data_IF_118371607463
#
_entry.id   IF_118371607463
#
_cell.length_a   1.000
_cell.length_b   1.000
_cell.length_c   1.000
_cell.angle_alpha   90.00
_cell.angle_beta   90.00
_cell.angle_gamma   90.00
#
_symmetry.space_group_name_H-M   'P 1'
#
loop_
_entity.id
_entity.type
_entity.pdbx_description
1 polymer ?
#
# COMPACT_ATOMS: atom_id res chain seq x y z
N UNK A 1 4.49 -23.87 10.49
CA UNK A 1 4.10 -23.30 9.36
C UNK A 1 4.12 -21.96 8.88
N UNK A 2 4.21 -21.33 8.20
CA UNK A 2 4.25 -19.90 8.18
C UNK A 2 3.14 -19.83 6.84
N UNK A 3 2.06 -19.13 7.23
CA UNK A 3 1.26 -18.50 6.32
C UNK A 3 2.09 -17.60 5.35
N UNK A 4 1.73 -17.73 4.40
CA UNK A 4 2.18 -17.12 3.14
C UNK A 4 2.09 -15.89 2.95
N UNK A 5 3.40 -14.41 2.82
CA UNK A 5 2.75 -13.63 2.71
C UNK A 5 1.70 -12.74 1.50
N UNK A 6 0.67 -12.25 1.83
CA UNK A 6 -0.26 -11.87 0.74
C UNK A 6 -2.09 -12.91 1.08
N UNK A 7 -1.35 -13.62 2.20
CA UNK A 7 -2.42 -14.74 1.88
C UNK A 7 -3.55 -14.00 2.99
N UNK A 8 -5.00 -14.64 3.17
CA UNK A 8 -6.10 -14.37 4.29
C UNK A 8 -6.39 -15.57 5.16
N UNK A 9 -6.21 -15.27 6.14
CA UNK A 9 -6.61 -16.37 7.25
C UNK A 9 -7.90 -16.37 7.35
N UNK A 10 -8.16 -17.46 7.23
CA UNK A 10 -10.09 -18.14 7.88
C UNK A 10 -10.16 -19.17 8.63
N UNK A 11 -9.56 -19.77 9.35
CA UNK A 11 -9.58 -20.73 10.28
C UNK A 11 -8.73 -20.19 11.31
N UNK A 12 -8.47 -20.62 12.57
CA UNK A 12 -7.48 -20.97 13.69
C UNK A 12 -7.83 -22.14 14.58
N UNK A 13 -7.23 -22.99 14.63
CA UNK A 13 -6.98 -24.29 15.40
C UNK A 13 -6.30 -24.44 16.55
N UNK A 14 -7.13 -24.92 17.77
CA UNK A 14 -5.66 -25.31 18.73
C UNK A 14 -6.22 -26.49 19.40
N UNK A 15 -4.66 -27.22 19.56
CA UNK A 15 -4.98 -28.99 19.93
C UNK A 15 -5.28 -28.65 21.31
N UNK A 16 -6.49 -29.65 21.98
CA UNK A 16 -6.63 -29.77 22.85
C UNK A 16 -6.06 -30.77 23.90
N UNK A 17 -5.45 -30.62 24.77
CA UNK A 17 -4.73 -31.90 25.53
C UNK A 17 -6.06 -32.09 26.52
N UNK A 18 -6.03 -33.14 27.01
CA UNK A 18 -6.90 -33.78 28.49
C UNK A 18 -8.00 -33.74 27.90
N UNK A 19 -9.11 -32.99 29.23
CA UNK A 19 -10.79 -33.14 29.24
C UNK A 19 -11.34 -32.33 28.04
N UNK A 20 -12.20 -32.51 27.76
CA UNK A 20 -13.79 -31.47 27.05
C UNK A 20 -14.00 -30.25 27.47
N UNK A 21 -13.69 -29.28 26.58
CA UNK A 21 -14.61 -28.11 27.63
C UNK A 21 -16.21 -28.85 27.43
N UNK A 22 -16.35 -28.14 28.80
CA UNK A 22 -18.07 -28.81 29.77
C UNK A 22 -18.63 -27.15 29.64
N UNK A 23 -18.04 -26.41 29.50
CA UNK A 23 -18.42 -25.09 29.53
C UNK A 23 -18.56 -24.24 28.51
N UNK A 24 -19.87 -23.70 28.53
CA UNK A 24 -19.82 -22.90 27.36
C UNK A 24 -19.36 -21.15 27.67
N UNK A 25 -18.69 -20.65 26.85
CA UNK A 25 -17.57 -19.28 27.40
C UNK A 25 -17.57 -17.85 26.56
N UNK A 26 -18.38 -17.16 26.35
CA UNK A 26 -18.13 -16.09 25.54
C UNK A 26 -16.55 -16.03 24.83
N UNK A 27 -15.90 -16.07 23.67
CA UNK A 27 -14.49 -16.07 23.35
C UNK A 27 -14.74 -14.97 22.35
N UNK A 28 -13.59 -14.11 22.13
CA UNK A 28 -13.26 -13.06 20.97
C UNK A 28 -11.59 -13.46 21.10
N UNK A 29 -11.99 -13.27 19.15
CA UNK A 29 -10.18 -13.42 18.74
C UNK A 29 -10.07 -12.18 18.24
N UNK A 30 -8.49 -11.79 18.24
CA UNK A 30 -7.81 -10.81 17.67
C UNK A 30 -6.74 -11.51 17.17
N UNK A 31 -6.97 -11.07 15.75
CA UNK A 31 -5.27 -10.65 15.00
C UNK A 31 -4.75 -9.74 14.82
N UNK A 32 -3.53 -9.43 14.64
CA UNK A 32 -2.41 -8.22 14.26
C UNK A 32 -1.43 -8.59 13.82
N UNK A 33 -1.08 -8.68 12.42
CA UNK A 33 0.49 -8.16 11.85
C UNK A 33 1.63 -7.55 12.69
N UNK A 34 2.42 -8.33 13.18
CA UNK A 34 3.53 -8.02 13.71
C UNK A 34 5.34 -7.68 13.35
N UNK A 35 5.92 -7.04 13.46
CA UNK A 35 7.57 -6.94 13.22
C UNK A 35 8.10 -7.82 14.05
N UNK A 36 7.55 -7.57 15.60
CA UNK A 36 8.65 -8.00 16.51
C UNK A 36 8.44 -9.03 16.68
N UNK A 37 9.68 -9.58 16.89
CA UNK A 37 10.13 -11.25 17.08
C UNK A 37 9.56 -11.94 18.71
N UNK A 38 9.67 -11.04 19.74
CA UNK A 38 9.44 -10.95 21.00
C UNK A 38 8.41 -9.99 21.36
N UNK A 39 7.70 -10.48 22.43
CA UNK A 39 6.48 -9.77 23.76
C UNK A 39 7.26 -8.99 24.51
N UNK A 40 6.71 -8.05 25.05
CA UNK A 40 7.13 -7.27 26.37
C UNK A 40 5.93 -6.98 26.67
N UNK A 41 5.95 -7.57 28.19
CA UNK A 41 4.67 -6.56 29.03
C UNK A 41 3.77 -5.61 28.75
N UNK A 42 2.75 -6.11 28.45
CA UNK A 42 1.56 -4.81 28.70
C UNK A 42 0.51 -5.08 29.03
N UNK A 43 -0.42 -4.11 29.16
CA UNK A 43 -2.07 -4.21 29.33
C UNK A 43 -3.13 -5.04 28.38
N UNK A 44 -3.91 -5.91 29.13
CA UNK A 44 -4.80 -6.41 27.66
C UNK A 44 -5.25 -5.61 27.05
N UNK A 45 -5.52 -3.98 27.06
CA UNK A 45 -5.99 -2.72 26.35
C UNK A 45 -4.91 -2.21 24.93
N UNK A 46 -3.50 -2.38 25.44
CA UNK A 46 -2.78 -2.19 24.66
C UNK A 46 -2.13 -3.20 23.63
N UNK A 47 -2.36 -4.49 24.24
CA UNK A 47 -2.61 -5.57 23.00
C UNK A 47 -3.28 -5.69 21.86
N UNK A 48 -4.70 -5.67 22.44
CA UNK A 48 -5.50 -5.52 21.38
C UNK A 48 -6.01 -4.56 20.28
N UNK A 49 -5.09 -3.13 20.73
CA UNK A 49 -5.36 -1.99 20.20
C UNK A 49 -4.44 -2.38 19.38
N UNK A 50 -5.52 -1.75 17.83
CA UNK A 50 -5.01 -1.61 16.47
C UNK A 50 -5.20 -2.83 16.12
N UNK A 51 -5.92 -4.13 16.61
CA UNK A 51 -6.13 -5.62 15.97
C UNK A 51 -7.03 -5.50 15.64
N UNK A 52 -7.51 -6.29 14.75
CA UNK A 52 -8.53 -6.52 13.97
C UNK A 52 -9.72 -8.19 15.25
N UNK A 53 -10.93 -8.00 15.43
CA UNK A 53 -11.84 -8.75 16.04
C UNK A 53 -12.09 -9.20 15.34
N UNK A 54 -11.49 -11.21 15.05
CA UNK A 54 -12.12 -11.93 13.72
C UNK A 54 -12.71 -12.81 14.18
N UNK A 55 -13.21 -12.87 15.73
CA UNK A 55 -14.37 -13.94 15.90
C UNK A 55 -14.75 -13.25 17.55
N UNK A 56 -15.95 -13.47 17.30
CA UNK A 56 -16.73 -12.64 18.62
C UNK A 56 -18.01 -13.81 18.76
N UNK A 57 -18.26 -15.11 19.52
CA UNK A 57 -19.29 -16.03 19.87
C UNK A 57 -18.74 -16.98 20.78
N UNK A 58 -20.03 -17.51 21.82
CA UNK A 58 -19.67 -18.48 22.65
C UNK A 58 -19.42 -19.53 22.18
N UNK A 59 -18.33 -20.26 22.28
CA UNK A 59 -17.69 -21.49 22.17
C UNK A 59 -18.72 -22.81 22.80
N UNK A 60 -19.27 -23.28 22.02
CA UNK A 60 -19.61 -24.69 22.87
C UNK A 60 -19.20 -25.14 23.27
N UNK A 61 -19.81 -26.31 24.06
CA UNK A 61 -19.27 -27.79 24.98
C UNK A 61 -19.15 -28.66 23.88
N UNK A 62 -17.97 -28.61 22.78
CA UNK A 62 -17.02 -29.58 22.39
C UNK A 62 -16.28 -29.01 22.13
N UNK A 63 -15.05 -28.86 22.72
CA UNK A 63 -13.91 -29.18 21.88
C UNK A 63 -13.31 -30.51 22.34
N UNK A 64 -13.12 -31.37 21.55
CA UNK A 64 -12.61 -32.77 21.23
C UNK A 64 -11.45 -32.79 22.04
N UNK A 65 -11.58 -33.83 23.24
CA UNK A 65 -10.21 -34.25 23.62
C UNK A 65 -8.78 -34.94 22.82
N UNK A 66 -8.15 -34.36 22.80
CA UNK A 66 -6.57 -34.83 22.49
C UNK A 66 -6.94 -34.34 20.50
N UNK A 67 -7.93 -33.36 20.52
CA UNK A 67 -7.87 -33.38 19.00
C UNK A 67 -7.63 -31.92 18.59
N UNK A 68 -7.96 -31.65 17.26
CA UNK A 68 -8.13 -30.00 16.92
C UNK A 68 -9.30 -29.42 17.14
N UNK A 69 -9.41 -28.45 17.70
CA UNK A 69 -10.40 -27.49 17.63
C UNK A 69 -10.45 -26.16 16.74
N UNK A 70 -11.17 -26.40 15.89
CA UNK A 70 -11.17 -25.74 14.56
C UNK A 70 -11.86 -24.38 14.77
N UNK A 71 -11.67 -23.02 14.51
CA UNK A 71 -12.55 -22.19 14.71
C UNK A 71 -12.44 -21.42 13.11
N UNK A 72 -13.75 -21.06 13.04
CA UNK A 72 -14.05 -20.33 11.67
C UNK A 72 -14.16 -18.98 11.74
N UNK A 73 -12.82 -18.20 11.51
CA UNK A 73 -13.23 -16.83 11.72
C UNK A 73 -14.81 -16.06 11.06
N UNK A 74 -15.30 -15.37 11.75
CA UNK A 74 -16.54 -14.46 11.07
C UNK A 74 -15.93 -13.64 10.14
N UNK A 75 -14.68 -12.97 10.29
CA UNK A 75 -13.89 -11.82 9.40
C UNK A 75 -12.37 -12.58 9.01
N UNK A 76 -11.99 -12.84 7.77
CA UNK A 76 -10.81 -13.07 6.80
C UNK A 76 -9.82 -12.20 7.58
N UNK A 77 -8.74 -12.10 7.83
CA UNK A 77 -7.55 -11.61 8.33
C UNK A 77 -6.69 -11.87 6.96
N UNK A 78 -6.03 -10.41 6.50
CA UNK A 78 -4.85 -10.25 5.35
C UNK A 78 -3.27 -10.32 6.60
N UNK A 79 -2.56 -10.99 6.06
CA UNK A 79 -1.81 -11.37 6.40
C UNK A 79 -0.81 -10.79 5.70
N UNK A 80 0.31 -10.00 6.24
CA UNK A 80 1.83 -9.83 5.51
C UNK A 80 2.64 -9.76 5.62
N UNK A 81 3.10 -11.29 6.24
CA UNK A 81 4.37 -11.82 6.20
C UNK A 81 4.83 -11.28 7.71
N UNK A 82 5.88 -11.50 8.26
CA UNK A 82 6.58 -11.13 9.88
C UNK A 82 6.04 -12.34 10.25
N UNK A 83 5.30 -11.29 11.47
CA UNK A 83 5.05 -12.56 13.29
C UNK A 83 3.35 -12.06 13.05
N UNK A 84 3.08 -12.50 13.90
CA UNK A 84 1.41 -12.88 14.55
C UNK A 84 0.83 -12.63 15.57
N UNK A 85 0.15 -11.64 16.26
CA UNK A 85 -0.11 -11.78 17.39
C UNK A 85 -1.77 -12.40 17.33
N UNK A 86 -1.22 -13.71 17.50
CA UNK A 86 -3.08 -14.25 17.91
C UNK A 86 -3.66 -13.89 19.83
N UNK A 87 -4.18 -13.00 19.54
CA UNK A 87 -5.25 -13.14 21.08
C UNK A 87 -6.39 -13.38 21.02
N UNK A 88 -6.68 -14.10 22.44
CA UNK A 88 -7.59 -14.48 22.74
C UNK A 88 -8.08 -14.04 23.74
N UNK A 89 -9.41 -13.61 24.22
CA UNK A 89 -10.28 -13.25 25.09
C UNK A 89 -11.38 -14.33 25.71
N UNK A 90 -11.07 -14.79 26.50
CA UNK A 90 -12.36 -15.78 27.48
C UNK A 90 -12.93 -15.46 28.80
N UNK A 91 -14.36 -14.62 28.30
CA UNK A 91 -14.82 -13.92 29.63
C UNK A 91 -16.13 -15.24 29.79
N UNK A 92 -15.68 -16.27 31.11
CA UNK A 92 -16.91 -16.91 31.71
C UNK A 92 -17.51 -16.07 32.72
N UNK A 93 -17.17 -15.09 32.95
CA UNK A 93 -17.72 -14.16 34.41
C UNK A 93 -17.92 -14.91 36.08
N UNK A 94 -17.98 -14.00 36.86
CA UNK A 94 -17.29 -14.84 38.06
C UNK A 94 -16.24 -15.05 38.17
N UNK A 95 -16.08 -16.36 38.94
CA UNK A 95 -15.01 -17.46 39.42
C UNK A 95 -14.54 -17.96 38.14
N UNK A 96 -14.66 -18.12 37.10
CA UNK A 96 -14.32 -18.90 35.82
C UNK A 96 -14.71 -20.37 35.83
N UNK A 97 -14.84 -20.89 35.18
CA UNK A 97 -15.66 -22.39 34.58
C UNK A 97 -14.20 -23.59 34.83
N UNK A 98 -14.64 -24.79 35.00
CA UNK A 98 -13.72 -25.73 34.66
C UNK A 98 -13.17 -26.28 35.65
N UNK A 99 -12.46 -25.52 36.75
CA UNK A 99 -11.28 -25.74 37.77
C UNK A 99 -9.76 -26.69 37.66
N UNK A 100 -9.89 -27.94 38.16
CA UNK A 100 -8.78 -28.59 37.87
C UNK A 100 -8.62 -29.82 36.54
N UNK A 101 -9.89 -29.96 36.21
CA UNK A 101 -10.48 -30.68 34.59
C UNK A 101 -10.97 -29.39 33.73
N UNK A 102 -10.55 -28.69 33.62
CA UNK A 102 -10.73 -27.50 32.00
C UNK A 102 -10.00 -28.10 31.66
N UNK A 103 -10.26 -27.98 30.20
CA UNK A 103 -9.36 -27.90 29.06
C UNK A 103 -7.92 -27.18 28.79
N UNK A 104 -6.87 -28.19 28.44
CA UNK A 104 -5.62 -27.85 28.24
C UNK A 104 -5.54 -27.40 26.89
N UNK A 105 -4.90 -26.83 26.54
CA UNK A 105 -4.20 -26.28 24.91
C UNK A 105 -2.38 -26.79 25.05
N UNK A 106 -2.22 -27.91 23.94
CA UNK A 106 -1.07 -27.95 23.67
C UNK A 106 -0.15 -27.04 23.39
N UNK A 107 1.00 -27.19 23.92
CA UNK A 107 2.20 -26.04 24.01
C UNK A 107 3.42 -26.28 23.34
N UNK A 108 3.93 -25.21 23.21
CA UNK A 108 6.01 -25.67 23.31
C UNK A 108 6.53 -24.24 23.45
N UNK A 109 7.95 -25.12 23.48
CA UNK A 109 8.29 -23.80 24.74
C UNK A 109 8.90 -22.76 23.89
N UNK A 110 8.83 -21.51 24.45
CA UNK A 110 9.13 -20.23 23.19
C UNK A 110 9.00 -18.71 24.51
N UNK A 111 10.86 -18.49 24.09
CA UNK A 111 10.86 -17.57 25.70
C UNK A 111 9.87 -16.36 24.99
N UNK A 112 9.50 -15.51 26.25
CA UNK A 112 8.99 -14.41 25.52
C UNK A 112 8.01 -14.15 23.89
N UNK A 113 7.51 -15.06 23.80
CA UNK A 113 6.81 -15.17 22.65
C UNK A 113 5.14 -15.90 23.41
N UNK A 114 4.61 -15.49 24.34
CA UNK A 114 3.54 -16.13 24.79
C UNK A 114 3.81 -14.71 26.18
N UNK A 115 2.25 -14.31 26.13
CA UNK A 115 1.56 -13.52 28.04
C UNK A 115 -0.16 -13.95 28.06
N UNK A 116 -0.44 -14.01 28.86
CA UNK A 116 -1.13 -14.11 29.77
C UNK A 116 -1.61 -13.21 30.53
N UNK A 117 -3.12 -13.08 30.96
CA UNK A 117 -3.82 -12.03 31.91
C UNK A 117 -4.84 -12.96 32.00
N UNK A 118 -4.94 -13.34 33.83
CA UNK A 118 -6.47 -13.78 34.29
C UNK A 118 -6.68 -13.41 35.51
N UNK A 119 -8.31 -13.08 36.28
CA UNK A 119 -8.68 -12.73 37.02
C UNK A 119 -10.02 -13.26 37.23
N UNK A 120 -10.30 -13.23 38.50
CA UNK A 120 -11.66 -13.28 38.97
C UNK A 120 -12.61 -12.62 39.53
N UNK A 121 -13.65 -12.20 38.89
CA UNK A 121 -14.80 -11.15 39.02
C UNK A 121 -14.70 -10.15 38.62
N UNK A 122 -13.44 -9.73 37.98
CA UNK A 122 -13.48 -8.38 36.76
C UNK A 122 -12.02 -8.39 36.23
N UNK A 123 -12.12 -7.80 35.02
CA UNK A 123 -11.59 -7.76 34.12
C UNK A 123 -10.15 -7.53 34.48
N UNK A 124 -8.94 -8.39 33.90
CA UNK A 124 -7.52 -7.90 34.51
C UNK A 124 -6.65 -5.96 33.94
N UNK A 125 -6.21 -5.19 35.10
CA UNK A 125 -5.91 -4.11 34.02
C UNK A 125 -4.48 -3.64 34.23
N UNK A 126 -3.58 -4.99 35.15
CA UNK A 126 -2.26 -4.80 34.59
C UNK A 126 -1.42 -5.02 33.52
N UNK A 127 0.26 -5.25 33.66
CA UNK A 127 0.54 -5.95 33.03
C UNK A 127 0.20 -7.39 32.92
N UNK A 128 0.34 -8.26 31.74
CA UNK A 128 0.32 -9.85 31.84
C UNK A 128 1.61 -10.35 32.23
N UNK A 129 1.23 -11.55 32.30
CA UNK A 129 3.01 -12.37 32.62
C UNK A 129 3.22 -13.13 31.48
N UNK A 130 4.38 -12.57 31.26
CA UNK A 130 5.28 -13.39 30.13
C UNK A 130 5.31 -14.99 30.50
N UNK A 131 5.49 -15.71 29.62
CA UNK A 131 5.55 -17.60 29.87
C UNK A 131 6.22 -18.08 28.33
N UNK A 132 6.51 -18.86 28.83
CA UNK A 132 7.42 -19.59 27.46
C UNK A 132 6.54 -20.78 27.27
N UNK A 133 5.66 -20.88 28.10
CA UNK A 133 4.35 -21.77 27.14
C UNK A 133 3.66 -21.41 25.96
N UNK A 134 3.90 -21.53 24.78
CA UNK A 134 3.35 -20.66 23.97
C UNK A 134 2.34 -21.89 23.32
N UNK A 135 1.06 -21.68 23.23
CA UNK A 135 0.27 -22.13 22.40
C UNK A 135 0.74 -22.78 21.07
N UNK A 136 0.63 -24.05 20.67
CA UNK A 136 0.61 -24.36 19.80
C UNK A 136 -0.68 -24.14 18.54
N UNK A 137 -0.40 -23.50 17.30
CA UNK A 137 -1.87 -23.47 16.85
C UNK A 137 -1.31 -23.61 15.56
N UNK A 138 -2.52 -23.94 14.47
CA UNK A 138 -2.90 -24.33 12.77
C UNK A 138 -3.43 -23.29 12.43
N UNK A 139 -2.99 -22.34 11.67
CA UNK A 139 -3.85 -21.57 10.91
C UNK A 139 -4.22 -21.86 9.47
N UNK A 140 -5.27 -22.13 9.18
CA UNK A 140 -5.48 -21.98 7.65
C UNK A 140 -5.66 -21.04 6.90
N UNK A 141 -5.12 -20.76 5.43
CA UNK A 141 -5.45 -19.70 5.08
C UNK A 141 -5.90 -19.70 3.20
N UNK A 142 -5.97 -19.03 2.83
CA UNK A 142 -6.08 -18.84 0.84
C UNK A 142 -5.23 -17.81 0.65
N UNK A 143 -5.00 -17.88 -0.84
CA UNK A 143 -4.56 -16.61 -1.30
C UNK A 143 -5.86 -15.98 -2.26
N UNK A 144 -6.15 -14.54 -2.20
CA UNK A 144 -6.81 -14.01 -3.08
C UNK A 144 -7.14 -14.22 -4.16
N UNK A 145 -7.70 -14.11 -4.78
CA UNK A 145 -7.78 -14.30 -6.14
C UNK A 145 -7.01 -13.46 -6.67
N UNK A 146 -6.73 -12.20 -6.75
CA UNK A 146 -5.78 -11.15 -7.68
C UNK A 146 -5.49 -10.64 -6.13
N UNK A 147 -3.89 -10.37 -6.06
CA UNK A 147 -3.19 -9.66 -5.33
C UNK A 147 -1.86 -9.40 -5.74
N UNK A 148 -1.33 -8.48 -5.24
CA UNK A 148 0.36 -7.61 -6.01
C UNK A 148 0.77 -7.61 -4.83
N UNK A 149 2.02 -7.61 -4.78
CA UNK A 149 3.50 -6.88 -4.38
C UNK A 149 4.03 -6.07 -5.13
N UNK A 150 4.59 -4.94 -4.53
CA UNK A 150 5.04 -3.76 -5.67
C UNK A 150 7.08 -4.12 -5.05
N UNK A 151 7.03 -4.75 -5.72
CA UNK A 151 8.76 -4.93 -5.42
C UNK A 151 9.53 -3.61 -5.75
N UNK A 152 9.52 -2.65 -6.92
CA UNK A 152 10.63 -1.24 -7.11
C UNK A 152 8.98 -0.75 -7.89
N UNK A 153 9.70 0.35 -8.03
CA UNK A 153 9.36 1.85 -8.85
C UNK A 153 10.32 2.49 -9.20
N UNK A 154 10.58 3.10 -10.31
CA UNK A 154 11.21 3.79 -10.79
C UNK A 154 10.26 4.56 -11.55
N UNK A 155 10.37 5.80 -11.04
CA UNK A 155 9.85 7.13 -11.85
C UNK A 155 11.01 8.23 -12.06
N UNK A 156 12.00 8.36 -11.84
CA UNK A 156 13.06 9.12 -11.65
C UNK A 156 13.19 9.72 -10.58
N UNK A 157 14.01 11.26 -10.52
CA UNK A 157 14.03 12.13 -9.50
C UNK A 157 12.42 12.43 -8.99
N UNK A 158 13.09 12.56 -7.37
CA UNK A 158 11.57 13.09 -7.16
C UNK A 158 11.23 14.65 -7.16
N UNK A 159 11.94 15.54 -8.39
CA UNK A 159 11.80 16.54 -8.51
C UNK A 159 11.06 16.66 -10.14
N UNK A 160 9.90 17.06 -9.93
CA UNK A 160 9.40 17.34 -11.52
C UNK A 160 9.06 18.70 -11.92
N UNK A 161 8.83 19.05 -12.88
CA UNK A 161 8.56 19.99 -13.22
C UNK A 161 7.27 20.27 -14.00
N UNK A 162 6.37 20.78 -13.67
CA UNK A 162 4.96 20.84 -14.30
C UNK A 162 4.90 20.99 -15.86
N UNK A 163 3.55 20.37 -16.48
CA UNK A 163 3.87 20.17 -17.76
C UNK A 163 4.32 18.97 -18.32
N UNK A 164 5.76 18.12 -17.80
CA UNK A 164 6.35 17.46 -18.33
C UNK A 164 5.68 15.99 -17.86
N UNK A 165 6.50 15.08 -19.00
CA UNK A 165 6.14 13.68 -18.56
C UNK A 165 7.18 12.89 -18.93
N UNK A 166 7.08 11.88 -17.90
CA UNK A 166 8.07 11.01 -17.57
C UNK A 166 7.56 8.85 -18.17
N UNK A 167 8.70 8.45 -17.92
CA UNK A 167 8.76 7.24 -18.07
C UNK A 167 8.78 6.85 -16.61
N UNK A 168 7.58 5.98 -16.44
CA UNK A 168 7.40 5.20 -15.27
C UNK A 168 7.65 3.48 -15.25
N UNK A 169 8.05 3.00 -14.75
CA UNK A 169 8.45 1.67 -14.44
C UNK A 169 7.93 0.59 -13.16
N UNK A 170 7.20 -0.23 -13.18
CA UNK A 170 6.73 -0.93 -11.46
C UNK A 170 6.63 -1.93 -11.80
N UNK A 171 7.60 -2.66 -10.96
CA UNK A 171 8.11 -4.31 -10.75
C UNK A 171 7.44 -4.65 -10.10
N UNK A 172 6.26 -5.64 -10.14
CA UNK A 172 5.26 -6.18 -9.16
C UNK A 172 5.43 -7.83 -9.53
N UNK A 173 4.97 -8.18 -8.74
CA UNK A 173 5.12 -9.72 -8.30
C UNK A 173 3.00 -9.88 -7.82
N UNK A 174 3.17 -11.50 -8.73
CA UNK A 174 1.91 -12.19 -8.06
C UNK A 174 1.69 -12.64 -7.09
N UNK A 175 1.14 -12.00 -6.69
CA UNK A 175 0.47 -13.14 -4.58
C UNK A 175 -0.39 -13.66 -4.88
N UNK A 176 -1.70 -13.14 -5.86
CA UNK A 176 -3.07 -13.94 -5.53
C UNK A 176 -2.94 -15.39 -6.45
N UNK A 177 -4.05 -15.98 -6.28
CA UNK A 177 -3.86 -17.63 -6.65
C UNK A 177 -4.07 -17.45 -7.77
N UNK A 178 -4.67 -16.20 -8.73
CA UNK A 178 -5.41 -16.45 -10.47
C UNK A 178 -4.02 -16.14 -11.29
N UNK A 179 -3.44 -16.35 -12.38
CA UNK A 179 -3.32 -15.33 -13.59
C UNK A 179 -3.47 -14.28 -13.90
N UNK A 180 -2.80 -13.23 -13.95
CA UNK A 180 -2.71 -11.87 -14.41
C UNK A 180 -3.06 -12.33 -16.12
N UNK A 181 -3.88 -12.00 -16.78
CA UNK A 181 -3.91 -12.00 -17.97
C UNK A 181 -3.51 -10.61 -18.95
N UNK A 182 -2.30 -10.52 -19.44
CA UNK A 182 -2.34 -9.35 -20.57
C UNK A 182 -3.70 -9.16 -21.07
N UNK A 183 -3.99 -10.00 -22.08
CA UNK A 183 -5.40 -10.57 -23.11
C UNK A 183 -6.58 -10.85 -21.98
N UNK A 184 -7.26 -10.79 -22.24
CA UNK A 184 -8.52 -11.19 -21.36
C UNK A 184 -9.84 -10.69 -21.63
N UNK A 185 -10.96 -11.16 -20.89
CA UNK A 185 -12.46 -10.25 -20.96
C UNK A 185 -12.87 -9.64 -19.46
N UNK A 186 -13.17 -8.56 -20.14
CA UNK A 186 -13.94 -7.97 -19.17
C UNK A 186 -14.89 -8.02 -18.32
N UNK A 187 -15.63 -8.93 -18.46
CA UNK A 187 -16.98 -9.44 -18.20
C UNK A 187 -17.47 -10.37 -18.49
N UNK A 188 -17.92 -11.65 -17.50
CA UNK A 188 -18.53 -11.26 -16.78
C UNK A 188 -17.25 -11.34 -15.17
N UNK A 189 -17.43 -10.37 -14.05
CA UNK A 189 -16.50 -11.12 -12.96
C UNK A 189 -16.13 -12.08 -12.10
N UNK A 190 -16.77 -13.32 -13.05
CA UNK A 190 -16.57 -15.24 -12.72
C UNK A 190 -15.81 -15.17 -13.41
N UNK A 191 -15.43 -14.65 -14.77
CA UNK A 191 -14.53 -15.16 -15.57
C UNK A 191 -13.43 -15.42 -14.86
N UNK A 192 -12.59 -16.41 -15.63
CA UNK A 192 -11.36 -17.17 -14.82
C UNK A 192 -10.45 -16.44 -15.88
N UNK A 193 -10.44 -15.64 -16.94
CA UNK A 193 -9.29 -15.26 -17.30
C UNK A 193 -9.50 -13.73 -17.72
N UNK A 194 -9.67 -12.75 -16.73
CA UNK A 194 -10.23 -11.04 -16.83
C UNK A 194 -8.42 -10.54 -17.39
N UNK A 195 -8.25 -9.72 -17.70
CA UNK A 195 -7.79 -9.07 -18.33
C UNK A 195 -7.14 -8.28 -17.17
N UNK A 196 -5.73 -8.11 -16.90
CA UNK A 196 -5.63 -7.42 -15.30
C UNK A 196 -4.42 -6.05 -16.31
N UNK A 197 -4.75 -4.53 -16.01
CA UNK A 197 -4.47 -3.51 -16.23
C UNK A 197 -3.57 -3.12 -14.58
N UNK A 198 -2.48 -1.71 -14.99
CA UNK A 198 -2.03 -1.01 -14.17
C UNK A 198 -2.46 0.35 -14.13
N UNK A 199 -3.05 0.92 -13.03
CA UNK A 199 -3.47 2.41 -12.85
C UNK A 199 -2.47 2.99 -11.88
N UNK A 200 -2.59 4.18 -12.40
CA UNK A 200 -1.76 5.15 -11.77
C UNK A 200 -2.85 6.78 -11.11
N UNK A 201 -2.42 7.35 -10.01
CA UNK A 201 -3.06 8.62 -9.51
C UNK A 201 -1.91 9.04 -8.65
N UNK A 202 -2.34 10.55 -8.91
CA UNK A 202 -1.64 11.70 -7.76
C UNK A 202 -2.46 12.13 -7.10
N UNK A 203 -2.10 12.74 -6.37
CA UNK A 203 -2.88 13.22 -4.98
C UNK A 203 -4.25 13.84 -5.35
N UNK A 204 -5.29 13.49 -5.06
CA UNK A 204 -6.61 14.18 -4.97
C UNK A 204 -7.11 14.18 -6.89
N UNK A 205 -6.34 13.35 -7.31
CA UNK A 205 -6.60 13.25 -8.46
C UNK A 205 -7.64 11.63 -8.49
N UNK A 206 -8.58 11.15 -9.67
CA UNK A 206 -9.35 10.18 -9.79
C UNK A 206 -8.22 8.89 -10.50
N UNK A 207 -8.08 7.53 -9.90
CA UNK A 207 -7.43 6.91 -10.61
C UNK A 207 -7.77 7.24 -12.35
N UNK A 208 -6.84 7.32 -12.79
CA UNK A 208 -6.27 6.99 -14.35
C UNK A 208 -6.61 5.99 -15.14
N UNK A 209 -7.86 5.46 -14.44
CA UNK A 209 -8.62 4.05 -15.11
C UNK A 209 -9.92 4.75 -15.62
N UNK A 210 -10.37 5.71 -15.03
CA UNK A 210 -11.84 6.41 -15.00
C UNK A 210 -12.00 6.67 -16.35
N UNK A 211 -12.88 5.63 -17.25
CA UNK A 211 -13.14 5.72 -18.50
C UNK A 211 -13.47 6.86 -19.16
N UNK A 212 -12.02 7.45 -20.07
CA UNK A 212 -11.79 8.32 -21.03
C UNK A 212 -10.64 8.04 -21.69
N UNK A 213 -10.39 7.00 -22.78
CA UNK A 213 -9.90 6.63 -23.72
C UNK A 213 -8.06 6.45 -23.94
N UNK A 214 -7.44 6.69 -22.69
CA UNK A 214 -5.92 6.86 -22.89
C UNK A 214 -5.36 6.52 -21.64
N UNK A 215 -5.54 5.71 -20.66
CA UNK A 215 -4.71 5.97 -19.22
C UNK A 215 -4.74 4.55 -18.44
N UNK A 216 -4.81 3.34 -18.97
CA UNK A 216 -4.41 2.36 -18.71
C UNK A 216 -3.53 1.47 -18.99
N UNK A 217 -2.59 1.04 -18.20
CA UNK A 217 -1.26 0.33 -18.92
C UNK A 217 -1.29 -1.50 -18.88
N UNK A 218 -1.80 -1.93 -19.75
CA UNK A 218 -2.05 -3.48 -19.80
C UNK A 218 -0.36 -4.21 -19.57
N UNK A 219 -0.59 -5.57 -19.23
CA UNK A 219 1.21 -5.82 -18.83
C UNK A 219 1.55 -6.34 -20.25
N UNK A 220 3.00 -6.54 -19.92
CA UNK A 220 3.22 -6.88 -21.41
C UNK A 220 3.21 -8.20 -21.55
N UNK A 221 2.87 -9.08 -20.93
CA UNK A 221 3.05 -10.49 -20.98
C UNK A 221 1.66 -11.30 -19.84
N UNK A 222 1.22 -12.11 -20.15
CA UNK A 222 0.84 -13.28 -19.11
C UNK A 222 1.65 -12.91 -17.37
N UNK A 223 0.95 -12.98 -16.04
CA UNK A 223 1.62 -13.55 -15.32
C UNK A 223 0.97 -14.64 -13.64
N UNK A 224 1.71 -15.63 -13.99
CA UNK A 224 1.32 -16.70 -13.13
C UNK A 224 1.41 -16.35 -11.87
N UNK A 225 -0.05 -17.18 -10.96
CA UNK A 225 0.94 -16.75 -9.55
C UNK A 225 2.49 -17.30 -9.00
N UNK A 226 2.62 -16.36 -8.34
CA UNK A 226 4.03 -16.29 -7.96
C UNK A 226 5.27 -15.65 -8.83
N UNK A 227 4.43 -15.65 -10.04
CA UNK A 227 5.29 -14.39 -11.15
C UNK A 227 5.82 -13.59 -11.18
N UNK A 228 6.58 -12.58 -11.61
CA UNK A 228 6.95 -11.34 -12.04
C UNK A 228 6.65 -10.65 -13.11
N UNK A 229 6.64 -9.17 -13.06
CA UNK A 229 6.34 -8.66 -14.06
C UNK A 229 6.90 -7.15 -14.19
N UNK A 230 7.48 -6.44 -15.20
CA UNK A 230 7.41 -5.13 -15.10
C UNK A 230 7.01 -4.36 -16.50
N UNK A 231 5.74 -3.51 -15.60
CA UNK A 231 4.57 -2.83 -16.69
C UNK A 231 5.75 -1.19 -16.77
N UNK A 232 5.82 -0.73 -17.45
CA UNK A 232 6.58 0.80 -18.43
C UNK A 232 5.33 1.63 -19.04
N UNK A 233 4.89 2.34 -17.99
CA UNK A 233 4.50 3.47 -18.51
C UNK A 233 4.92 4.59 -18.75
N UNK A 234 4.30 4.60 -20.46
CA UNK A 234 5.40 5.53 -21.23
C UNK A 234 4.47 7.02 -21.19
N UNK A 235 4.95 8.12 -21.22
CA UNK A 235 4.43 9.48 -20.79
C UNK A 235 3.67 9.97 -19.88
N UNK A 236 3.85 9.14 -18.76
CA UNK A 236 3.18 9.80 -17.55
C UNK A 236 3.48 11.39 -16.99
N UNK A 237 2.30 12.24 -17.51
CA UNK A 237 1.92 13.60 -16.96
C UNK A 237 2.64 13.67 -15.72
N UNK A 238 2.87 15.03 -14.92
CA UNK A 238 3.01 15.43 -14.12
C UNK A 238 1.31 15.89 -13.55
N UNK A 239 1.43 16.06 -12.40
CA UNK A 239 -0.83 16.49 -12.01
C UNK A 239 -0.87 17.47 -13.04
N UNK A 240 -2.33 17.13 -12.94
CA UNK A 240 -3.36 18.13 -13.97
C UNK A 240 -3.96 18.56 -12.71
N UNK A 241 -3.70 20.52 -13.39
CA UNK A 241 -3.80 21.67 -12.74
C UNK A 241 -2.75 22.26 -11.56
N UNK A 242 -2.70 23.10 -11.27
CA UNK A 242 -1.48 23.62 -10.83
C UNK A 242 -1.91 23.71 -8.86
N UNK A 243 -0.84 22.34 -8.49
CA UNK A 243 -0.31 23.14 -7.24
C UNK A 243 1.31 22.29 -7.62
N UNK A 244 1.66 23.36 -7.96
CA UNK A 244 3.29 23.45 -7.38
C UNK A 244 3.41 22.90 -6.11
N UNK A 245 4.32 21.94 -5.82
CA UNK A 245 4.47 21.76 -4.75
C UNK A 245 4.78 20.35 -4.32
N UNK A 246 4.58 19.57 -3.14
CA UNK A 246 4.22 18.10 -2.75
C UNK A 246 2.95 17.51 -3.26
N UNK A 247 3.59 16.34 -4.34
CA UNK A 247 2.69 15.55 -5.00
C UNK A 247 3.04 13.77 -4.53
N UNK A 248 2.05 13.39 -4.62
CA UNK A 248 2.52 11.76 -4.40
C UNK A 248 2.13 10.55 -5.63
N UNK A 249 2.78 9.84 -6.26
CA UNK A 249 2.38 9.04 -7.20
C UNK A 249 1.63 7.80 -6.93
N UNK A 250 0.56 7.29 -6.60
CA UNK A 250 0.10 6.06 -6.61
C UNK A 250 -0.26 5.13 -7.38
N UNK A 251 -0.36 4.14 -7.01
CA UNK A 251 -0.36 2.33 -7.96
C UNK A 251 -1.41 1.81 -6.95
N UNK A 252 -2.32 0.99 -8.27
CA UNK A 252 -3.46 0.00 -7.75
C UNK A 252 -3.37 -0.67 -9.45
N UNK A 253 -3.63 -1.73 -9.14
CA UNK A 253 -4.05 -3.07 -10.53
C UNK A 253 -5.98 -3.08 -10.54
N UNK A 254 -6.16 -3.12 -11.59
CA UNK A 254 -7.79 -3.71 -11.68
C UNK A 254 -8.27 -4.93 -12.43
N UNK A 255 -8.16 -5.60 -11.98
CA UNK A 255 -8.79 -7.16 -12.50
C UNK A 255 -10.21 -6.38 -13.24
N UNK A 256 -10.25 -6.11 -14.83
CA UNK A 256 -10.99 -4.92 -15.50
C UNK A 256 -12.47 -5.66 -14.90
N UNK A 257 -12.96 -4.27 -15.14
CA UNK A 257 -14.64 -4.16 -14.67
C UNK A 257 -14.63 -4.44 -13.75
N UNK A 258 -14.66 -5.52 -12.66
CA UNK A 258 -14.68 -6.24 -11.82
C UNK A 258 -14.21 -5.73 -10.56
N UNK A 259 -12.98 -5.72 -10.19
CA UNK A 259 -12.22 -5.64 -8.98
C UNK A 259 -10.92 -4.85 -8.83
N UNK A 260 -11.28 -3.98 -8.25
CA UNK A 260 -9.27 -3.49 -8.08
C UNK A 260 -8.88 -4.40 -7.10
N UNK A 261 -7.45 -4.69 -6.94
CA UNK A 261 -6.61 -5.53 -6.26
C UNK A 261 -6.78 -4.92 -4.60
N UNK A 262 -6.63 -3.32 -3.95
CA UNK A 262 -7.46 -3.24 -3.00
C UNK A 262 -8.14 -2.66 -3.14
N UNK A 263 -9.56 -2.84 -2.51
CA UNK A 263 -10.56 -1.67 -2.46
C UNK A 263 -11.36 -1.12 -1.55
N UNK A 264 -11.57 0.08 -1.26
CA UNK A 264 -10.84 0.94 -1.71
C UNK A 264 -9.29 0.71 -1.26
N UNK A 265 -8.41 1.67 -2.23
CA UNK A 265 -6.92 1.98 -1.88
C UNK A 265 -6.15 1.84 -2.49
N UNK A 266 -4.67 1.37 -2.26
CA UNK A 266 -3.74 2.31 -3.27
C UNK A 266 -2.76 0.82 -2.65
N UNK A 267 -1.70 -0.02 -3.72
CA UNK A 267 -1.30 -1.02 -3.05
C UNK A 267 0.25 0.01 -3.19
N UNK A 268 0.91 1.00 -3.41
CA UNK A 268 1.81 1.48 -3.41
C UNK A 268 1.74 2.84 -3.59
N UNK A 269 2.39 4.18 -2.73
CA UNK A 269 2.60 5.36 -3.09
C UNK A 269 4.13 5.98 -2.34
N UNK A 270 4.39 6.67 -3.53
CA UNK A 270 5.72 7.11 -3.71
C UNK A 270 5.88 7.92 -2.75
N UNK A 271 7.30 8.29 -1.99
CA UNK A 271 7.59 9.59 -1.21
C UNK A 271 6.75 10.86 -1.82
N UNK A 272 7.28 11.86 -1.09
CA UNK A 272 6.63 13.05 -1.98
C UNK A 272 7.74 13.43 -3.07
N UNK A 273 6.88 14.02 -4.05
CA UNK A 273 7.53 13.89 -5.35
C UNK A 273 7.10 16.25 -5.18
N UNK A 274 8.08 16.32 -5.39
CA UNK A 274 8.21 18.28 -5.92
C UNK A 274 7.46 18.41 -7.13
N UNK A 275 6.41 18.85 -7.11
CA UNK A 275 6.29 20.19 -8.85
C UNK A 275 6.61 21.51 -8.69
N UNK A 276 7.55 21.34 -9.56
CA UNK A 276 8.50 23.10 -9.78
C UNK A 276 7.49 23.19 -10.89
N UNK A 277 7.52 24.55 -10.77
CA UNK A 277 7.25 25.56 -11.65
C UNK A 277 7.69 25.51 -12.85
N UNK A 278 7.47 25.95 -14.23
CA UNK A 278 8.44 25.83 -15.40
C UNK A 278 9.62 27.62 -14.94
N UNK A 279 10.59 26.82 -14.97
CA UNK A 279 11.71 27.31 -15.25
C UNK A 279 11.54 29.26 -15.82
N UNK A 280 11.70 30.17 -14.75
CA UNK A 280 11.68 31.45 -15.47
C UNK A 280 12.82 31.93 -15.87
N UNK A 281 12.57 32.49 -17.04
CA UNK A 281 13.79 33.30 -17.91
C UNK A 281 13.64 34.90 -17.59
N UNK A 282 14.32 35.55 -17.10
CA UNK A 282 14.16 37.07 -16.77
C UNK A 282 15.03 37.73 -18.13
N UNK A 283 14.93 38.50 -18.95
CA UNK A 283 15.32 39.06 -20.15
C UNK A 283 16.29 40.68 -19.14
N UNK A 284 15.99 40.83 -18.15
CA UNK A 284 16.76 41.75 -17.46
C UNK A 284 16.04 43.37 -17.93
N UNK A 285 16.40 44.41 -17.24
CA UNK A 285 15.51 45.57 -17.81
C UNK A 285 15.49 46.00 -18.97
N UNK A 286 14.19 46.70 -19.44
CA UNK A 286 14.45 47.31 -20.96
C UNK A 286 15.78 47.71 -21.37
N UNK A 287 16.55 48.04 -22.63
CA UNK A 287 17.87 48.99 -22.98
C UNK A 287 16.76 49.72 -23.95
N UNK A 288 16.98 51.26 -22.94
CA UNK A 288 16.56 52.14 -24.24
C UNK A 288 18.29 52.31 -24.98
N UNK A 289 18.17 52.35 -26.42
CA UNK A 289 19.00 52.58 -27.96
C UNK A 289 18.80 54.09 -28.16
N UNK A 290 19.58 55.14 -27.46
CA UNK A 290 18.97 56.29 -28.28
C UNK A 290 18.98 56.63 -29.74
N UNK A 291 18.30 57.44 -30.50
CA UNK A 291 18.35 57.38 -31.94
C UNK A 291 20.00 57.77 -32.54
N UNK A 292 20.23 57.19 -33.23
CA UNK A 292 21.93 57.30 -33.77
C UNK A 292 22.95 56.39 -33.54
N UNK A 293 22.56 55.47 -32.32
CA UNK A 293 23.24 54.88 -31.69
C UNK A 293 23.36 53.31 -31.88
N UNK A 294 24.20 52.68 -32.10
CA UNK A 294 24.80 51.38 -32.11
C UNK A 294 24.74 50.77 -30.82
N UNK A 295 23.54 49.97 -30.67
CA UNK A 295 23.97 49.08 -29.02
C UNK A 295 24.19 47.43 -29.38
N UNK A 296 25.34 46.90 -29.19
CA UNK A 296 25.19 45.67 -28.91
C UNK A 296 24.58 45.27 -28.28
N UNK A 297 23.76 44.05 -28.23
CA UNK A 297 22.91 43.33 -26.85
C UNK A 297 24.33 42.40 -26.60
N UNK A 298 25.22 42.38 -25.99
CA UNK A 298 26.36 41.83 -25.10
C UNK A 298 25.37 41.11 -24.11
N UNK A 299 25.08 40.03 -24.39
CA UNK A 299 24.70 39.18 -23.24
C UNK A 299 26.05 38.67 -22.45
N UNK A 300 26.72 40.05 -21.33
CA UNK A 300 27.40 39.64 -20.77
C UNK A 300 27.43 39.10 -19.72
N UNK A 301 26.89 37.54 -19.57
CA UNK A 301 26.98 36.91 -18.43
C UNK A 301 27.47 35.40 -18.53
N UNK A 302 28.60 35.08 -18.43
CA UNK A 302 29.51 34.13 -18.75
C UNK A 302 29.02 33.34 -17.22
N UNK A 303 28.91 31.88 -16.81
CA UNK A 303 28.07 30.95 -18.12
C UNK A 303 26.48 31.17 -17.58
N UNK A 304 25.60 31.56 -18.70
CA UNK A 304 24.34 31.15 -18.56
C UNK A 304 24.06 29.77 -19.46
N UNK A 305 24.51 28.67 -18.62
CA UNK A 305 24.57 27.45 -19.08
C UNK A 305 23.25 27.28 -19.16
N UNK A 306 22.05 27.64 -20.08
CA UNK A 306 21.30 26.54 -20.94
C UNK A 306 21.95 25.67 -21.68
N UNK A 307 21.27 24.29 -20.95
CA UNK A 307 21.25 23.15 -21.60
C UNK A 307 20.06 22.88 -21.66
N UNK A 308 19.85 22.74 -23.12
CA UNK A 308 18.53 22.55 -23.69
C UNK A 308 18.16 23.25 -25.22
N UNK A 309 18.22 22.49 -25.78
CA UNK A 309 18.37 22.81 -27.31
C UNK A 309 17.25 23.78 -28.52
N UNK A 310 17.20 24.64 -27.85
CA UNK A 310 16.25 26.13 -28.01
C UNK A 310 16.98 27.15 -28.61
N UNK A 311 17.33 27.19 -30.00
CA UNK A 311 17.31 28.43 -30.64
C UNK A 311 16.50 29.62 -30.48
N UNK A 312 16.87 30.62 -29.71
CA UNK A 312 15.98 31.70 -29.91
C UNK A 312 16.44 32.55 -31.05
N UNK A 313 15.44 32.26 -31.94
CA UNK A 313 15.98 33.00 -33.27
C UNK A 313 14.49 34.44 -33.08
N UNK A 314 15.59 35.08 -32.91
CA UNK A 314 14.88 37.04 -33.26
C UNK A 314 15.03 36.96 -35.11
N UNK A 315 13.79 37.36 -35.29
CA UNK A 315 13.89 37.57 -36.93
C UNK A 315 12.70 39.15 -36.67
N UNK A 316 13.57 40.51 -36.74
CA UNK A 316 12.88 41.73 -37.43
C UNK A 316 13.47 42.64 -37.82
N UNK A 317 13.10 43.04 -38.66
CA UNK A 317 14.00 44.13 -39.47
C UNK A 317 13.02 45.60 -38.88
N UNK A 318 13.67 46.16 -38.33
CA UNK A 318 12.70 47.24 -38.07
C UNK A 318 13.48 48.57 -38.30
N UNK A 319 13.16 49.62 -38.92
CA UNK A 319 13.52 51.04 -39.02
C UNK A 319 12.66 52.22 -38.29
N UNK A 320 12.61 52.35 -36.80
CA UNK A 320 12.04 53.32 -36.70
C UNK A 320 12.72 53.80 -35.28
N UNK A 321 12.62 55.29 -35.41
CA UNK A 321 13.44 55.92 -34.65
C UNK A 321 12.89 56.62 -33.03
N UNK A 322 11.61 55.02 -33.25
CA UNK A 322 10.48 54.75 -31.76
C UNK A 322 10.78 53.37 -31.17
N UNK A 323 12.07 53.32 -30.47
CA UNK A 323 11.52 52.03 -29.29
C UNK A 323 11.55 50.62 -29.45
N UNK A 324 12.63 49.86 -30.58
CA UNK A 324 12.59 48.86 -30.69
C UNK A 324 13.16 47.95 -28.87
N UNK A 325 11.71 47.71 -28.66
CA UNK A 325 11.46 47.42 -26.88
C UNK A 325 11.70 45.72 -27.40
N UNK A 326 12.82 45.19 -26.45
CA UNK A 326 12.95 44.18 -26.18
C UNK A 326 13.12 43.43 -24.53
N UNK A 327 11.47 43.48 -23.80
CA UNK A 327 11.91 44.01 -22.41
C UNK A 327 10.28 42.82 -22.23
N UNK A 328 10.14 41.55 -21.49
CA UNK A 328 8.46 40.93 -21.70
C UNK A 328 9.14 39.69 -20.43
N UNK A 329 8.65 39.52 -19.17
CA UNK A 329 8.29 38.25 -18.52
C UNK A 329 7.95 36.78 -19.53
N UNK A 330 8.55 36.40 -20.63
CA UNK A 330 7.70 35.11 -21.58
C UNK A 330 7.57 33.74 -20.42
N UNK A 331 6.57 33.96 -19.62
CA UNK A 331 6.10 32.85 -19.11
C UNK A 331 5.59 31.53 -20.33
N UNK A 332 6.06 30.54 -20.36
CA UNK A 332 5.36 29.55 -21.38
C UNK A 332 5.23 29.60 -22.84
N UNK A 333 6.77 29.23 -23.27
CA UNK A 333 6.96 29.13 -24.52
C UNK A 333 7.45 27.17 -24.28
N UNK A 334 6.50 26.55 -25.35
CA UNK A 334 6.16 25.02 -25.22
C UNK A 334 7.83 24.14 -25.25
#
# INVERSE_FOLDING_TARGET
MTAVNGSWINKLAWYIAGTTNTYPTPTKIYLKNIGAGTMAASTWANMISGATLVYDATIPTVAPANDWFAITLSQVFPYYGGNLLVLVERNYGGSGGGGSTAPTVRYSTSTNNHQYWQQDNSAPTGNGILSANRPNIQISYYLPDYSAQVLSVNYGTNDWCIGETRSVSVTLKNTGSRTWYKTGVTSPCSATNLEVALAIKWNGDPWFDSYGSLSRFPLPNDVAPGGTVTVTLTNVPSPNGNPVGPNNLSINLIARECQWFVNPGTIWTSPAININPLPTVSAGAPIAIGCGNNGMLNGSIAPLLLNGSNTFSYSGSGYDCNNFLIGGITSGMP
#
